data_IF_892659882548
#
_entry.id   IF_892659882548
#
_cell.length_a   1.000
_cell.length_b   1.000
_cell.length_c   1.000
_cell.angle_alpha   90.00
_cell.angle_beta   90.00
_cell.angle_gamma   90.00
#
_symmetry.space_group_name_H-M   'P 1'
#
loop_
_entity.id
_entity.type
_entity.pdbx_description
1 polymer ?
#
# COMPACT_ATOMS: atom_id res chain seq x y z
N UNK A 1 21.65 -1.04 -15.27
CA UNK A 1 19.88 -1.26 -14.41
C UNK A 1 19.22 -0.36 -14.94
N UNK A 2 17.69 -0.69 -15.54
CA UNK A 2 16.72 0.10 -15.62
C UNK A 2 15.79 -0.54 -14.36
N UNK A 3 15.22 0.82 -14.34
CA UNK A 3 13.94 0.11 -13.14
C UNK A 3 12.70 0.25 -13.94
N UNK A 4 11.69 -0.25 -14.14
CA UNK A 4 10.18 0.44 -14.36
C UNK A 4 9.76 0.63 -12.93
N UNK A 5 8.68 1.63 -13.56
CA UNK A 5 7.90 1.99 -12.32
C UNK A 5 6.26 1.77 -12.27
N UNK A 6 5.89 1.06 -12.76
CA UNK A 6 3.98 1.08 -12.75
C UNK A 6 3.53 1.69 -12.20
N UNK A 7 2.93 2.57 -11.99
CA UNK A 7 1.82 3.26 -11.89
C UNK A 7 -0.05 2.82 -12.00
N UNK A 8 0.03 1.79 -10.98
CA UNK A 8 -1.74 1.06 -11.63
C UNK A 8 -2.73 1.79 -10.90
N UNK A 9 -2.54 3.22 -10.65
CA UNK A 9 -3.49 3.82 -10.60
C UNK A 9 -4.18 3.43 -9.05
N UNK A 10 -3.66 2.50 -7.87
CA UNK A 10 -4.13 2.72 -7.15
C UNK A 10 -3.20 2.58 -5.88
N UNK A 11 -2.05 3.79 -5.62
CA UNK A 11 -0.69 4.21 -5.10
C UNK A 11 -1.48 5.38 -4.32
N UNK A 12 -1.12 6.18 -2.99
CA UNK A 12 -1.22 7.25 -2.61
C UNK A 12 -1.53 8.45 -3.57
N UNK A 13 -1.58 9.71 -2.97
CA UNK A 13 -1.68 10.82 -3.58
C UNK A 13 0.07 10.98 -3.65
N UNK A 14 -0.01 11.68 -4.94
CA UNK A 14 1.56 12.49 -5.50
C UNK A 14 2.42 10.91 -5.38
N UNK A 15 2.14 10.17 -4.93
CA UNK A 15 3.32 8.95 -5.04
C UNK A 15 3.85 8.25 -6.31
N UNK A 16 3.55 8.88 -6.99
CA UNK A 16 4.27 8.50 -8.51
C UNK A 16 4.67 9.69 -8.53
N UNK A 17 4.63 10.63 -8.63
CA UNK A 17 5.32 12.54 -8.71
C UNK A 17 6.55 12.07 -7.61
N UNK A 18 6.60 11.37 -6.27
CA UNK A 18 7.53 11.74 -5.08
C UNK A 18 8.62 10.43 -5.82
N UNK A 19 7.68 9.49 -6.45
CA UNK A 19 9.02 7.99 -6.88
C UNK A 19 10.16 8.84 -8.41
N UNK A 20 9.11 9.25 -9.25
CA UNK A 20 9.99 9.95 -10.49
C UNK A 20 10.86 11.14 -10.22
N UNK A 21 10.47 12.04 -8.83
CA UNK A 21 11.28 12.76 -8.09
C UNK A 21 12.31 12.13 -7.58
N UNK A 22 12.36 11.15 -6.84
CA UNK A 22 13.30 10.66 -6.55
C UNK A 22 14.53 10.16 -7.11
N UNK A 23 14.03 9.16 -8.14
CA UNK A 23 15.06 8.61 -8.96
C UNK A 23 15.88 9.73 -9.87
N UNK A 24 14.71 10.82 -10.90
CA UNK A 24 15.53 11.78 -11.35
C UNK A 24 16.58 12.49 -10.82
N UNK A 25 15.59 12.85 -9.18
CA UNK A 25 16.86 13.95 -8.56
C UNK A 25 18.04 13.51 -7.94
N UNK A 26 17.74 12.18 -7.43
CA UNK A 26 18.91 11.76 -6.39
C UNK A 26 19.90 10.32 -7.07
N UNK A 27 19.20 9.65 -7.87
CA UNK A 27 19.86 8.26 -8.14
C UNK A 27 20.42 8.82 -9.87
N UNK A 28 20.19 9.55 -10.74
CA UNK A 28 20.25 9.44 -12.17
C UNK A 28 20.34 7.74 -12.27
N UNK A 29 19.27 7.21 -12.02
CA UNK A 29 19.26 5.93 -12.85
C UNK A 29 18.04 6.09 -13.86
N UNK A 30 18.27 5.51 -15.32
CA UNK A 30 16.95 4.96 -15.70
C UNK A 30 15.60 4.25 -15.56
N UNK A 31 14.88 5.47 -14.96
CA UNK A 31 13.26 4.84 -14.74
C UNK A 31 12.28 4.99 -15.93
N UNK A 32 11.79 3.81 -16.14
CA UNK A 32 10.90 3.72 -17.24
C UNK A 32 9.27 3.78 -16.46
N UNK A 33 8.76 5.00 -16.30
CA UNK A 33 7.60 5.54 -16.02
C UNK A 33 6.33 4.95 -16.58
N UNK A 34 5.57 4.19 -16.03
CA UNK A 34 4.50 3.35 -17.01
C UNK A 34 2.79 3.72 -16.33
N UNK A 35 2.12 4.53 -17.38
CA UNK A 35 0.74 4.78 -16.44
C UNK A 35 -0.03 4.28 -17.18
N UNK A 36 -0.44 3.24 -15.98
CA UNK A 36 -1.46 1.72 -16.18
C UNK A 36 -2.71 2.10 -15.25
N UNK A 37 -3.22 3.57 -14.88
CA UNK A 37 -4.49 3.28 -14.17
C UNK A 37 -5.50 3.12 -15.02
N UNK A 38 -6.13 3.54 -16.23
CA UNK A 38 -7.18 3.21 -16.77
C UNK A 38 -7.15 1.70 -16.85
N UNK A 39 -6.11 1.19 -17.15
CA UNK A 39 -5.94 -0.83 -17.12
C UNK A 39 -6.28 -1.21 -16.16
N UNK A 40 -5.79 -1.16 -14.76
CA UNK A 40 -5.47 -1.50 -13.75
C UNK A 40 -7.37 -0.96 -13.00
N UNK A 41 -8.44 -0.11 -13.01
CA UNK A 41 -9.38 0.66 -12.68
C UNK A 41 -10.46 -0.29 -13.88
N UNK A 42 -9.85 -0.34 -15.06
CA UNK A 42 -10.52 -0.59 -16.16
C UNK A 42 -11.49 -2.10 -15.47
N UNK A 43 -10.21 -3.01 -15.15
CA UNK A 43 -9.93 -4.56 -14.90
C UNK A 43 -10.74 -4.78 -13.81
N UNK A 44 -11.07 -3.56 -13.12
CA UNK A 44 -11.42 -3.98 -11.25
C UNK A 44 -12.85 -3.45 -11.59
N UNK A 45 -13.44 -2.85 -12.69
CA UNK A 45 -14.87 -2.53 -12.06
C UNK A 45 -15.38 -3.73 -12.32
N UNK A 46 -16.85 -3.77 -11.02
CA UNK A 46 -17.62 -4.66 -11.06
C UNK A 46 -17.28 -5.93 -10.09
N UNK A 47 -15.90 -6.06 -9.96
CA UNK A 47 -15.09 -6.88 -8.85
C UNK A 47 -14.88 -6.50 -7.45
N UNK A 48 -15.80 -7.51 -6.57
CA UNK A 48 -15.90 -6.85 -5.11
C UNK A 48 -15.30 -7.84 -4.00
N UNK A 49 -14.93 -9.32 -4.71
CA UNK A 49 -14.50 -10.36 -4.15
C UNK A 49 -12.65 -10.12 -3.54
N UNK A 50 -12.47 -9.84 -2.41
CA UNK A 50 -10.87 -9.25 -2.33
C UNK A 50 -9.93 -10.31 -3.47
N UNK A 51 -9.95 -11.59 -2.86
CA UNK A 51 -8.77 -12.02 -3.53
C UNK A 51 -8.58 -12.42 -5.03
N UNK A 52 -10.37 -12.29 -5.87
CA UNK A 52 -10.46 -11.64 -7.30
C UNK A 52 -9.27 -10.42 -7.24
N UNK A 53 -9.84 -9.44 -6.95
CA UNK A 53 -9.11 -7.95 -6.84
C UNK A 53 -7.28 -8.76 -6.65
N UNK A 54 -6.76 -9.41 -5.82
CA UNK A 54 -5.39 -9.52 -5.70
C UNK A 54 -4.80 -10.51 -6.41
N UNK A 55 -5.65 -11.23 -7.31
CA UNK A 55 -5.23 -12.12 -8.37
C UNK A 55 -5.39 -10.90 -9.57
N UNK A 56 -5.95 -10.43 -9.62
CA UNK A 56 -6.25 -9.58 -10.94
C UNK A 56 -4.98 -8.75 -10.96
N UNK A 57 -5.11 -7.62 -9.92
CA UNK A 57 -3.74 -6.60 -9.70
C UNK A 57 -2.62 -7.38 -10.06
N UNK A 58 -1.82 -8.69 -9.09
CA UNK A 58 -1.02 -8.95 -9.29
C UNK A 58 -0.56 -9.90 -10.87
N UNK A 59 -1.33 -10.18 -11.45
CA UNK A 59 -1.77 -10.93 -12.66
C UNK A 59 -1.38 -9.40 -13.53
N UNK A 60 -1.84 -8.52 -13.78
CA UNK A 60 -1.75 -7.48 -14.46
C UNK A 60 -0.64 -6.56 -14.53
N UNK A 61 0.03 -6.28 -13.23
CA UNK A 61 1.40 -5.99 -12.92
C UNK A 61 2.08 -6.35 -13.65
N UNK A 62 2.13 -8.24 -13.30
CA UNK A 62 3.16 -8.76 -14.27
C UNK A 62 3.16 -8.66 -15.80
N UNK A 63 1.85 -8.44 -16.30
CA UNK A 63 1.60 -8.62 -17.89
C UNK A 63 2.27 -7.12 -18.28
N UNK A 64 2.14 -6.11 -17.17
CA UNK A 64 2.55 -4.81 -18.19
C UNK A 64 3.38 -4.65 -17.82
N UNK A 65 4.74 -5.60 -16.96
CA UNK A 65 5.85 -4.99 -16.54
C UNK A 65 7.07 -6.17 -17.65
N UNK A 66 6.32 -7.29 -17.92
CA UNK A 66 6.85 -8.13 -18.97
C UNK A 66 6.89 -7.05 -20.35
N UNK A 67 5.64 -6.45 -20.56
CA UNK A 67 5.25 -5.95 -21.51
C UNK A 67 6.59 -4.78 -22.00
N UNK A 68 7.41 -4.08 -20.73
CA UNK A 68 8.09 -2.95 -20.77
C UNK A 68 9.44 -3.94 -20.51
N UNK A 69 9.53 -4.51 -20.15
CA UNK A 69 10.64 -5.42 -20.42
C UNK A 69 11.63 -6.22 -21.43
N UNK A 70 10.47 -6.76 -22.41
CA UNK A 70 10.96 -7.05 -23.53
C UNK A 70 10.93 -5.94 -24.62
N UNK A 71 10.34 -4.78 -24.11
CA UNK A 71 11.01 -3.54 -24.99
C UNK A 71 12.23 -2.88 -25.07
N UNK A 72 12.85 -2.88 -23.29
CA UNK A 72 14.13 -2.76 -22.95
C UNK A 72 14.82 -3.73 -23.81
N UNK A 73 14.73 -4.85 -23.58
CA UNK A 73 15.41 -5.93 -24.47
C UNK A 73 16.57 -6.27 -23.35
N UNK A 74 17.30 -7.45 -23.46
CA UNK A 74 18.55 -7.50 -23.02
C UNK A 74 18.85 -7.63 -21.59
N UNK A 75 17.63 -7.84 -20.89
CA UNK A 75 17.83 -8.01 -19.49
C UNK A 75 18.08 -9.90 -19.17
N UNK A 76 18.76 -9.90 -18.56
CA UNK A 76 19.52 -11.45 -17.89
C UNK A 76 19.04 -11.99 -16.80
N UNK A 77 18.94 -10.36 -16.04
CA UNK A 77 18.45 -10.13 -14.58
C UNK A 77 17.38 -9.84 -14.12
N UNK A 78 16.77 -10.45 -13.07
CA UNK A 78 15.70 -9.10 -12.37
C UNK A 78 16.22 -9.44 -10.61
N UNK A 79 16.23 -8.10 -10.07
CA UNK A 79 15.88 -7.49 -9.30
C UNK A 79 15.15 -7.24 -8.22
N UNK A 80 14.78 -8.33 -7.08
CA UNK A 80 14.01 -8.17 -6.24
C UNK A 80 14.43 -7.29 -4.84
N UNK A 81 13.62 -6.69 -4.08
CA UNK A 81 13.93 -6.82 -2.71
C UNK A 81 13.47 -7.29 -2.02
N UNK A 82 13.91 -8.85 -1.98
CA UNK A 82 13.11 -10.07 -1.04
C UNK A 82 14.00 -9.62 0.60
N UNK A 83 12.94 -9.86 1.44
CA UNK A 83 13.99 -9.84 2.88
C UNK A 83 14.09 -10.86 3.58
N UNK A 84 15.20 -11.21 4.73
CA UNK A 84 15.26 -12.70 5.36
C UNK A 84 13.60 -13.17 5.96
N UNK A 85 12.81 -12.11 7.02
CA UNK A 85 11.55 -12.51 7.16
C UNK A 85 10.47 -12.71 5.70
N UNK A 86 10.78 -12.54 4.78
CA UNK A 86 9.63 -13.09 4.06
C UNK A 86 10.50 -14.41 2.57
N UNK A 87 11.42 -14.91 3.31
CA UNK A 87 12.59 -15.96 2.86
C UNK A 87 12.10 -17.51 4.14
N UNK A 88 11.98 -16.97 5.35
CA UNK A 88 11.27 -17.52 6.07
C UNK A 88 9.93 -17.95 6.28
N UNK A 89 9.26 -17.42 6.18
CA UNK A 89 7.79 -17.48 5.99
C UNK A 89 7.51 -18.09 4.55
N UNK A 90 8.32 -18.38 3.68
CA UNK A 90 8.13 -19.31 2.99
C UNK A 90 8.71 -20.77 2.72
N UNK A 91 9.36 -20.41 3.26
CA UNK A 91 10.36 -21.90 4.21
C UNK A 91 10.05 -22.85 5.17
N UNK A 92 8.46 -23.77 4.81
CA UNK A 92 7.91 -24.23 5.70
C UNK A 92 8.43 -25.52 6.53
N UNK A 93 9.79 -24.81 7.93
CA UNK A 93 10.05 -25.84 8.67
C UNK A 93 9.71 -26.74 9.20
N UNK A 94 8.60 -26.87 9.23
CA UNK A 94 7.49 -27.95 9.67
C UNK A 94 6.61 -28.45 8.72
N UNK A 95 6.66 -29.92 8.07
CA UNK A 95 5.84 -30.39 6.95
C UNK A 95 4.63 -30.37 7.07
N UNK A 96 4.00 -29.80 8.30
CA UNK A 96 2.10 -29.65 8.70
C UNK A 96 1.49 -28.69 7.39
N UNK A 97 0.43 -29.05 7.15
CA UNK A 97 -0.34 -27.90 6.06
C UNK A 97 -0.98 -26.52 5.94
N UNK A 98 0.48 -25.95 5.98
CA UNK A 98 0.27 -24.11 6.06
C UNK A 98 0.13 -24.36 4.60
N UNK A 99 -1.38 -23.98 4.34
CA UNK A 99 -1.91 -23.91 3.18
C UNK A 99 -1.36 -22.74 2.74
N UNK A 100 -0.70 -22.67 1.71
CA UNK A 100 -0.59 -21.72 0.96
C UNK A 100 -1.21 -19.91 1.55
N UNK A 101 0.21 -19.70 2.47
CA UNK A 101 -0.28 -18.72 3.04
C UNK A 101 0.64 -17.23 2.31
N UNK A 102 0.68 -16.74 1.36
CA UNK A 102 0.92 -15.84 0.55
C UNK A 102 1.53 -16.92 -0.63
N UNK A 103 0.62 -17.14 -1.78
CA UNK A 103 0.72 -17.82 -2.94
C UNK A 103 1.29 -16.72 -3.68
N UNK A 104 1.38 -15.27 -3.75
CA UNK A 104 2.07 -14.17 -4.64
C UNK A 104 2.81 -13.54 -4.07
N UNK A 105 3.85 -13.71 -2.58
CA UNK A 105 4.56 -12.23 -2.13
C UNK A 105 5.84 -13.07 -2.81
N UNK A 106 6.63 -12.62 -3.47
CA UNK A 106 8.34 -12.13 -3.46
C UNK A 106 8.96 -13.25 -3.55
N UNK A 107 8.70 -14.22 -3.10
CA UNK A 107 9.28 -16.13 -2.70
C UNK A 107 8.22 -16.64 -3.21
N UNK A 108 7.98 -16.74 -4.79
CA UNK A 108 7.53 -17.51 -5.59
C UNK A 108 8.05 -17.61 -7.22
N UNK A 109 9.02 -17.20 -7.30
CA UNK A 109 9.83 -17.52 -8.24
C UNK A 109 9.56 -16.35 -9.86
N UNK A 110 9.68 -15.75 -10.56
CA UNK A 110 8.92 -15.16 -12.07
C UNK A 110 8.36 -16.76 -12.43
N UNK A 111 6.71 -16.07 -13.38
CA UNK A 111 6.69 -16.73 -14.32
C UNK A 111 7.33 -17.27 -14.99
N UNK A 112 7.03 -18.73 -15.30
CA UNK A 112 8.17 -19.49 -16.11
C UNK A 112 8.93 -18.97 -17.17
N UNK A 113 7.92 -18.44 -17.93
CA UNK A 113 7.54 -17.41 -19.22
C UNK A 113 8.40 -16.17 -19.32
N UNK A 114 9.19 -15.51 -18.35
CA UNK A 114 10.26 -14.53 -18.30
C UNK A 114 11.53 -14.57 -18.53
N UNK A 115 12.10 -15.96 -18.48
CA UNK A 115 13.59 -16.60 -18.77
C UNK A 115 14.34 -15.31 -18.11
N UNK A 116 14.48 -15.25 -16.79
CA UNK A 116 15.64 -14.07 -16.41
C UNK A 116 15.92 -14.99 -15.01
N UNK A 117 17.10 -14.44 -14.46
CA UNK A 117 17.84 -14.62 -13.35
C UNK A 117 17.06 -13.74 -12.20
N UNK A 118 17.23 -14.50 -11.13
CA UNK A 118 16.67 -13.55 -9.46
C UNK A 118 17.84 -13.10 -9.34
N UNK A 119 18.16 -11.95 -8.69
CA UNK A 119 18.94 -11.28 -7.82
C UNK A 119 18.27 -10.54 -6.82
N UNK A 120 18.61 -11.39 -5.90
CA UNK A 120 17.83 -10.84 -4.36
C UNK A 120 19.07 -9.91 -3.43
N UNK A 121 19.59 -8.98 -3.55
CA UNK A 121 20.57 -8.75 -2.50
C UNK A 121 19.86 -8.23 -1.37
N UNK A 122 18.58 -8.46 -0.88
CA UNK A 122 18.23 -8.03 0.54
C UNK A 122 18.01 -9.00 1.52
N UNK A 123 17.93 -10.16 0.57
CA UNK A 123 17.38 -11.57 1.07
C UNK A 123 17.55 -12.06 2.72
N UNK A 124 19.21 -11.59 3.49
CA UNK A 124 19.64 -11.50 4.62
C UNK A 124 19.36 -10.96 5.37
N UNK A 125 19.12 -9.85 5.32
CA UNK A 125 18.88 -8.44 6.27
C UNK A 125 17.21 -8.45 6.84
N UNK A 126 17.20 -7.84 8.02
CA UNK A 126 15.73 -7.49 8.20
C UNK A 126 15.51 -6.10 8.31
N UNK A 127 14.22 -5.52 8.33
CA UNK A 127 13.68 -4.50 7.75
C UNK A 127 14.23 -3.37 8.06
N UNK A 128 15.06 -2.89 9.65
CA UNK A 128 15.68 -2.29 10.24
C UNK A 128 16.69 -2.30 9.91
N UNK A 129 17.73 -3.21 9.58
CA UNK A 129 18.74 -3.17 8.65
C UNK A 129 18.70 -2.36 7.44
N UNK A 130 17.49 -3.33 6.79
CA UNK A 130 17.57 -2.38 5.31
C UNK A 130 16.90 -0.86 5.67
N UNK A 131 16.57 -0.51 6.30
CA UNK A 131 16.51 0.83 6.39
C UNK A 131 17.73 1.68 6.97
N UNK A 132 18.33 0.82 7.73
CA UNK A 132 19.96 1.71 8.33
C UNK A 132 21.31 1.59 6.66
N UNK A 133 20.60 0.38 6.33
CA UNK A 133 21.10 0.28 4.92
C UNK A 133 20.78 1.34 3.26
N UNK A 134 19.73 1.62 3.86
CA UNK A 134 19.24 3.27 2.67
C UNK A 134 19.39 4.21 3.21
N UNK A 135 19.82 4.15 4.58
CA UNK A 135 20.44 5.71 5.21
C UNK A 135 21.48 5.86 4.51
N UNK A 136 22.83 4.85 4.50
CA UNK A 136 23.81 4.25 4.25
C UNK A 136 23.81 4.90 2.54
N UNK A 137 23.28 4.51 2.07
CA UNK A 137 22.97 4.70 0.10
C UNK A 137 22.50 5.99 0.15
N UNK A 138 22.45 7.06 1.31
CA UNK A 138 21.68 8.11 1.03
C UNK A 138 20.74 8.46 0.87
N UNK A 139 19.43 7.44 0.70
CA UNK A 139 18.04 7.50 0.69
C UNK A 139 17.32 8.46 1.57
N UNK A 140 16.65 9.62 1.58
CA UNK A 140 15.83 10.25 2.07
C UNK A 140 15.24 9.93 3.37
N UNK A 141 15.41 10.31 4.68
CA UNK A 141 14.48 9.54 5.97
C UNK A 141 13.04 9.49 5.39
N UNK A 142 12.64 10.49 4.72
CA UNK A 142 10.93 10.57 4.20
C UNK A 142 10.55 9.19 3.39
N UNK A 143 11.96 8.49 2.89
CA UNK A 143 11.47 6.85 2.22
C UNK A 143 11.74 6.34 2.79
N UNK A 144 12.76 6.43 3.66
CA UNK A 144 13.59 4.92 4.54
C UNK A 144 11.76 4.83 5.69
N UNK A 145 11.96 5.82 6.12
CA UNK A 145 10.96 5.69 7.33
C UNK A 145 9.15 5.51 6.79
N UNK A 146 9.09 5.45 5.60
CA UNK A 146 7.48 5.15 5.56
C UNK A 146 6.89 4.01 5.94
N UNK A 147 5.62 4.04 6.74
CA UNK A 147 5.03 2.89 6.94
C UNK A 147 4.65 2.21 5.55
N UNK A 148 4.68 0.61 5.59
CA UNK A 148 4.44 0.10 4.54
C UNK A 148 3.11 -0.03 3.96
N UNK A 149 3.28 -0.31 2.64
CA UNK A 149 1.72 0.09 2.05
C UNK A 149 1.94 -1.76 1.06
N UNK A 150 0.95 -2.18 0.56
CA UNK A 150 0.40 -3.19 0.24
C UNK A 150 0.58 -3.09 -1.41
N UNK A 151 1.19 -4.17 -2.09
CA UNK A 151 1.42 -4.17 -3.45
C UNK A 151 -0.21 -3.91 -4.14
N UNK A 152 -1.63 -4.52 -4.23
CA UNK A 152 -2.34 -4.26 -4.09
C UNK A 152 -3.11 -2.36 -3.94
N UNK A 153 -2.66 -2.00 -3.20
CA UNK A 153 -2.50 -0.42 -2.80
C UNK A 153 -4.54 -0.08 -1.96
N UNK A 154 -4.25 0.68 -2.72
CA UNK A 154 -5.86 1.11 -2.22
C UNK A 154 -7.05 0.56 -2.50
N UNK A 155 -6.87 -0.84 -3.15
CA UNK A 155 -7.82 -1.97 -3.84
C UNK A 155 -8.26 -2.78 -2.57
N UNK A 156 -7.39 -2.52 -1.52
CA UNK A 156 -7.38 -3.71 -0.55
C UNK A 156 -7.95 -2.67 0.56
N UNK A 157 -8.10 -1.30 0.66
CA UNK A 157 -8.71 -0.34 1.53
C UNK A 157 -9.87 0.23 1.06
N UNK A 158 -10.53 -0.21 -0.06
CA UNK A 158 -11.70 -0.02 -0.15
C UNK A 158 -12.62 -1.21 -0.79
N UNK A 159 -13.54 -1.53 0.73
CA UNK A 159 -13.85 -3.19 0.81
C UNK A 159 -15.49 -2.98 -1.05
N UNK A 160 -15.47 -3.91 -1.14
CA UNK A 160 -16.00 -4.05 -2.71
C UNK A 160 -15.53 -3.46 -3.29
N UNK A 161 -16.33 -3.09 -4.22
CA UNK A 161 -16.28 -2.40 -5.63
C UNK A 161 -14.82 -1.20 -5.62
N UNK A 162 -13.69 -1.62 -6.71
CA UNK A 162 -12.72 -0.16 -6.63
C UNK A 162 -13.12 0.77 -7.78
N UNK A 163 -13.10 2.16 -7.61
CA UNK A 163 -13.33 2.68 -9.07
C UNK A 163 -12.75 4.05 -8.40
N UNK A 164 -12.25 4.59 -9.83
CA UNK A 164 -11.52 6.45 -9.49
C UNK A 164 -12.12 6.88 -8.70
N UNK A 165 -13.25 7.44 -8.93
CA UNK A 165 -14.17 7.97 -7.82
C UNK A 165 -13.75 7.65 -6.42
N UNK A 166 -13.76 6.29 -6.00
CA UNK A 166 -13.74 5.90 -4.62
C UNK A 166 -12.14 6.28 -4.19
N UNK A 167 -11.30 5.83 -5.50
CA UNK A 167 -9.84 6.04 -4.75
C UNK A 167 -9.89 7.59 -4.30
N UNK A 168 -9.78 8.55 -5.22
CA UNK A 168 -9.72 10.01 -5.48
C UNK A 168 -10.36 10.46 -3.80
N UNK A 169 -11.37 9.91 -3.76
CA UNK A 169 -11.99 10.65 -1.83
C UNK A 169 -11.15 9.71 -1.01
N UNK A 170 -10.40 8.17 -1.04
CA UNK A 170 -9.67 8.09 -0.24
C UNK A 170 -8.60 8.07 0.15
N UNK A 171 -7.84 8.67 -1.30
CA UNK A 171 -6.62 9.19 -1.47
C UNK A 171 -6.67 10.85 -0.68
N UNK A 172 -7.55 11.52 -0.66
CA UNK A 172 -7.63 12.78 -0.39
C UNK A 172 -7.39 12.72 1.21
N UNK A 173 -8.35 11.89 1.79
CA UNK A 173 -8.37 11.11 3.02
C UNK A 173 -7.47 10.51 4.10
N UNK A 174 -6.76 10.02 3.40
CA UNK A 174 -5.79 9.11 3.68
C UNK A 174 -4.73 10.25 4.29
N UNK A 175 -4.56 11.01 2.83
CA UNK A 175 -2.99 12.21 3.47
C UNK A 175 -3.52 13.24 4.21
N UNK A 176 -4.81 13.52 4.59
CA UNK A 176 -4.92 14.38 5.32
C UNK A 176 -4.33 13.54 7.04
N UNK A 177 -4.97 12.25 6.66
CA UNK A 177 -4.86 11.77 8.34
C UNK A 177 -3.14 11.82 8.37
N UNK A 178 -2.87 10.88 7.40
CA UNK A 178 -0.95 10.87 7.47
C UNK A 178 -0.50 12.01 7.35
N UNK A 179 -0.97 13.77 7.03
CA UNK A 179 -0.49 14.84 7.77
C UNK A 179 -0.67 15.06 9.09
N UNK A 180 -1.85 14.88 9.22
CA UNK A 180 -1.81 14.89 11.05
C UNK A 180 -1.51 14.14 11.69
N UNK A 181 -0.94 13.06 11.30
CA UNK A 181 0.06 11.66 12.20
C UNK A 181 1.32 12.95 12.48
N UNK A 182 2.16 13.15 11.10
CA UNK A 182 3.07 13.94 11.01
C UNK A 182 3.34 15.56 12.15
N UNK A 183 1.96 16.19 11.76
CA UNK A 183 2.26 16.94 12.07
C UNK A 183 2.12 17.52 13.50
N UNK A 184 1.23 16.00 14.62
CA UNK A 184 1.80 15.80 15.51
C UNK A 184 3.47 14.61 16.37
N UNK A 185 3.95 14.26 15.41
CA UNK A 185 5.06 13.59 15.63
C UNK A 185 4.81 12.24 16.25
N UNK A 186 4.08 11.71 15.73
CA UNK A 186 3.44 10.37 16.19
C UNK A 186 3.64 9.34 15.31
N UNK A 187 4.18 9.78 13.68
CA UNK A 187 4.55 8.50 12.59
C UNK A 187 4.97 7.88 13.19
N UNK A 188 6.14 8.12 13.80
CA UNK A 188 7.27 6.94 14.17
C UNK A 188 7.03 6.03 15.12
N UNK A 189 6.31 6.78 16.17
CA UNK A 189 5.49 5.89 16.72
C UNK A 189 4.41 4.59 16.55
N UNK A 190 4.14 4.41 15.31
CA UNK A 190 2.99 3.97 14.46
C UNK A 190 3.66 2.86 13.67
N UNK A 191 3.27 1.97 13.71
CA UNK A 191 4.15 0.73 12.82
C UNK A 191 3.25 1.06 11.41
N UNK A 192 2.23 1.05 11.26
CA UNK A 192 0.99 1.29 10.23
C UNK A 192 0.34 2.01 10.52
N UNK A 193 -0.19 3.22 9.81
CA UNK A 193 -1.43 3.63 9.51
C UNK A 193 -2.13 4.10 8.49
N UNK A 194 -3.54 4.25 8.51
CA UNK A 194 -4.29 4.31 6.72
C UNK A 194 -5.40 4.65 7.09
N UNK A 195 -6.30 5.34 6.20
CA UNK A 195 -7.70 4.98 6.00
C UNK A 195 -8.44 3.81 5.00
N UNK A 196 -9.25 3.65 5.19
CA UNK A 196 -10.58 3.12 4.65
C UNK A 196 -11.43 3.69 4.20
N UNK A 197 -12.20 3.31 2.77
CA UNK A 197 -13.60 3.96 3.05
C UNK A 197 -14.34 2.75 2.69
N UNK A 198 -15.29 2.57 3.94
CA UNK A 198 -16.55 1.93 3.38
C UNK A 198 -17.40 1.99 2.57
N UNK A 199 -18.19 0.11 2.14
CA UNK A 199 -18.92 0.59 0.86
C UNK A 199 -20.76 0.82 1.90
N UNK A 200 -20.41 2.00 2.83
CA UNK A 200 -21.56 1.64 3.60
C UNK A 200 -21.73 3.54 3.13
N UNK A 201 -22.95 3.74 2.90
CA UNK A 201 -23.49 5.33 2.66
C UNK A 201 -24.49 5.56 4.20
N UNK A 202 -23.95 7.32 4.81
CA UNK A 202 -24.69 7.55 5.87
C UNK A 202 -25.57 9.15 5.59
N UNK A 203 -26.55 9.14 6.14
CA UNK A 203 -27.30 10.39 6.56
C UNK A 203 -25.89 11.33 7.31
N UNK A 204 -25.82 12.46 6.78
CA UNK A 204 -25.17 13.49 7.26
C UNK A 204 -26.34 15.00 6.93
N UNK A 205 -25.72 15.66 7.86
CA UNK A 205 -26.38 17.49 7.83
C UNK A 205 -24.60 18.29 7.81
N UNK A 206 -24.40 18.86 6.66
CA UNK A 206 -23.43 19.65 6.19
C UNK A 206 -23.75 20.94 5.63
N UNK A 207 -23.67 22.28 6.55
CA UNK A 207 -24.27 23.35 6.01
C UNK A 207 -25.87 23.32 6.64
N UNK A 208 -26.43 23.68 5.82
CA UNK A 208 -27.96 23.60 5.86
C UNK A 208 -28.66 22.81 5.17
N UNK A 209 -27.84 21.65 4.31
CA UNK A 209 -28.15 20.10 3.50
C UNK A 209 -27.72 19.17 4.14
N UNK A 210 -29.21 18.23 4.17
CA UNK A 210 -28.92 16.44 4.30
C UNK A 210 -27.71 16.14 2.79
N UNK A 211 -26.77 15.35 3.60
CA UNK A 211 -26.35 14.42 2.98
C UNK A 211 -26.13 13.09 2.96
N UNK A 212 -25.91 12.46 1.84
CA UNK A 212 -25.89 10.89 1.77
C UNK A 212 -24.40 10.40 1.50
N UNK A 213 -23.33 9.94 1.98
CA UNK A 213 -22.19 10.00 1.57
C UNK A 213 -21.26 8.78 2.22
N UNK A 214 -19.68 8.15 2.06
CA UNK A 214 -19.52 7.25 2.63
C UNK A 214 -18.93 7.28 4.05
N UNK A 215 -18.50 6.25 4.28
CA UNK A 215 -17.87 6.24 5.76
C UNK A 215 -16.45 6.03 5.92
N UNK A 216 -15.38 6.59 5.91
CA UNK A 216 -14.30 6.44 6.15
C UNK A 216 -13.92 5.60 7.66
N UNK A 217 -12.94 5.10 7.74
CA UNK A 217 -12.58 3.93 8.84
C UNK A 217 -11.09 4.14 8.42
N UNK A 218 -10.80 4.69 10.22
CA UNK A 218 -9.36 5.13 10.20
C UNK A 218 -8.58 4.05 11.42
N UNK A 219 -7.63 3.66 10.56
CA UNK A 219 -6.68 2.78 11.30
C UNK A 219 -5.22 2.89 11.68
N UNK A 220 -4.96 2.72 12.33
CA UNK A 220 -3.52 2.71 13.26
C UNK A 220 -3.18 1.73 14.31
N UNK A 221 -2.22 1.42 13.53
CA UNK A 221 -1.47 -0.04 14.81
C UNK A 221 0.20 0.16 15.34
N UNK A 222 0.23 -0.47 16.13
CA UNK A 222 1.99 -1.09 16.87
C UNK A 222 2.00 -2.24 16.76
N UNK A 223 3.25 -2.26 16.44
CA UNK A 223 3.57 -4.31 16.05
C UNK A 223 4.67 -4.21 16.44
N UNK A 224 5.77 -5.07 16.52
CA UNK A 224 7.01 -5.11 16.16
C UNK A 224 7.34 -5.67 15.05
N UNK A 225 6.56 -7.09 14.07
CA UNK A 225 6.51 -8.02 13.35
C UNK A 225 5.76 -8.04 12.06
N UNK A 226 4.31 -7.42 12.38
CA UNK A 226 3.02 -7.24 11.66
C UNK A 226 2.53 -8.89 12.15
N UNK A 227 3.22 -9.65 13.15
CA UNK A 227 2.05 -10.89 13.32
C UNK A 227 1.22 -10.91 14.16
N UNK A 228 1.49 -9.97 15.28
CA UNK A 228 0.57 -9.06 16.03
C UNK A 228 0.47 -7.62 16.24
N UNK A 229 -0.50 -7.01 16.30
CA UNK A 229 -0.73 -5.78 16.66
C UNK A 229 -1.48 -5.16 17.65
N UNK A 230 -1.42 -4.12 17.95
CA UNK A 230 -2.00 -3.37 18.82
C UNK A 230 -2.81 -1.98 17.94
N UNK A 231 -4.17 -1.66 18.90
CA UNK A 231 -4.20 -0.53 18.59
C UNK A 231 -3.85 0.47 19.01
N UNK A 232 -3.35 1.91 18.12
CA UNK A 232 -2.30 3.10 18.51
C UNK A 232 -3.66 3.74 19.32
N UNK A 233 -3.25 3.89 20.75
CA UNK A 233 -3.80 4.65 21.56
C UNK A 233 -3.57 6.12 21.34
N UNK A 234 -4.56 6.58 20.38
CA UNK A 234 -4.85 8.43 20.04
C UNK A 234 -5.92 9.20 21.34
N UNK A 235 -5.19 10.21 21.45
CA UNK A 235 -5.79 10.91 22.66
C UNK A 235 -7.68 11.49 21.77
N UNK A 236 -8.35 11.52 22.28
CA UNK A 236 -9.93 11.82 21.86
C UNK A 236 -9.49 12.90 21.02
N UNK A 237 -9.19 13.76 21.23
CA UNK A 237 -8.52 15.45 20.62
C UNK A 237 -8.08 15.20 19.63
N UNK A 238 -7.25 14.28 19.43
CA UNK A 238 -6.55 14.25 17.54
C UNK A 238 -7.29 13.86 17.20
N UNK A 239 -8.16 12.53 17.11
CA UNK A 239 -9.27 11.78 16.19
C UNK A 239 -10.44 12.69 15.68
N UNK A 240 -10.77 13.59 17.11
CA UNK A 240 -11.75 14.58 16.61
C UNK A 240 -11.27 15.59 15.79
N UNK A 241 -10.00 16.05 15.78
CA UNK A 241 -9.41 17.29 15.04
C UNK A 241 -9.57 16.30 13.32
N UNK A 242 -8.83 15.03 13.45
CA UNK A 242 -8.35 14.55 11.63
C UNK A 242 -9.80 14.16 11.16
N UNK A 243 -10.79 13.79 12.18
CA UNK A 243 -12.03 13.54 11.57
C UNK A 243 -13.06 14.51 11.06
N UNK A 244 -13.16 15.76 12.03
CA UNK A 244 -13.18 17.20 11.83
C UNK A 244 -12.33 17.73 10.18
N UNK A 245 -11.64 17.69 9.94
CA UNK A 245 -10.42 17.68 8.72
C UNK A 245 -11.19 16.91 7.44
N UNK A 246 -11.26 16.00 7.43
CA UNK A 246 -11.70 14.76 6.49
C UNK A 246 -13.07 14.98 6.23
N UNK A 247 -14.31 15.57 7.06
CA UNK A 247 -15.50 15.64 6.73
C UNK A 247 -15.60 17.11 5.96
N UNK A 248 -14.67 17.89 6.70
CA UNK A 248 -14.86 19.35 5.83
C UNK A 248 -14.39 18.97 4.39
N UNK A 249 -12.98 19.04 4.29
CA UNK A 249 -12.36 19.06 3.51
C UNK A 249 -12.32 18.22 2.05
N UNK A 250 -12.98 16.60 2.40
CA UNK A 250 -13.39 15.28 1.69
C UNK A 250 -14.90 15.36 1.29
N UNK A 251 -14.81 16.06 0.23
CA UNK A 251 -16.38 15.74 -0.44
C UNK A 251 -16.70 14.30 -0.47
N UNK A 252 -17.40 13.58 -0.08
CA UNK A 252 -17.93 12.08 -0.31
C UNK A 252 -17.85 11.08 0.65
N UNK A 253 -17.20 12.36 1.57
CA UNK A 253 -16.93 11.59 3.37
C UNK A 253 -17.88 12.50 3.91
N UNK A 254 -19.10 11.49 4.79
CA UNK A 254 -19.83 13.00 6.15
C UNK A 254 -19.51 11.73 7.47
N UNK A 255 -19.17 10.91 7.47
CA UNK A 255 -19.14 10.16 8.94
C UNK A 255 -17.80 9.32 9.06
N UNK A 256 -16.76 9.73 10.11
CA UNK A 256 -15.36 9.09 10.28
C UNK A 256 -16.01 8.01 11.72
N UNK A 257 -14.83 7.00 11.32
CA UNK A 257 -15.20 5.75 12.58
C UNK A 257 -13.29 5.69 12.76
N UNK A 258 -12.87 5.17 13.88
CA UNK A 258 -11.70 4.44 13.71
C UNK A 258 -11.66 2.82 15.02
N UNK A 259 -10.86 2.26 14.21
CA UNK A 259 -10.58 0.69 14.76
C UNK A 259 -9.65 0.25 15.86
N UNK A 260 -10.65 -0.20 16.75
CA UNK A 260 -10.08 -0.46 18.14
C UNK A 260 -9.77 -1.91 18.04
N UNK A 261 -9.72 -3.18 16.70
CA UNK A 261 -9.46 -4.77 16.84
C UNK A 261 -8.34 -4.60 16.83
N UNK A 262 -7.39 -5.14 17.53
CA UNK A 262 -6.53 -5.61 17.62
C UNK A 262 -6.64 -7.48 16.55
N UNK A 263 -4.69 -7.24 16.38
CA UNK A 263 -4.81 -8.11 15.39
C UNK A 263 -3.86 -9.76 16.73
N UNK A 264 -4.37 -10.48 16.23
CA UNK A 264 -6.14 -11.21 16.83
C UNK A 264 -6.84 -10.19 17.82
N UNK A 265 -8.22 -10.25 17.34
CA UNK A 265 -9.23 -11.11 16.29
C UNK A 265 -8.56 -10.77 14.49
N UNK A 266 -9.00 -9.59 14.74
CA UNK A 266 -8.89 -8.61 13.26
C UNK A 266 -7.44 -8.99 12.88
N UNK A 267 -7.47 -8.30 11.47
CA UNK A 267 -6.22 -7.91 10.58
C UNK A 267 -5.87 -6.68 10.35
N UNK A 268 -4.68 -6.17 10.16
CA UNK A 268 -4.18 -4.76 9.72
C UNK A 268 -5.12 -4.22 8.80
N UNK A 269 -5.11 -4.85 7.66
CA UNK A 269 -6.00 -3.94 6.14
C UNK A 269 -7.77 -4.73 6.32
N UNK A 270 -8.29 -4.06 5.58
CA UNK A 270 -10.24 -4.04 5.43
C UNK A 270 -10.42 -4.21 4.42
N UNK A 271 -10.11 -6.05 3.37
CA UNK A 271 -10.40 -6.37 2.28
C UNK A 271 -12.21 -6.35 1.73
#
# INVERSE_FOLDING_TARGET
LTCVFVDHGLMRMNEADQVVTLFRDHYNIPLVHVEAEELFLGGLAGLTDPEAKRKFIGKTFIDVFETEAKKIGGADFLAQGTLYPDVIESVSFTGGPSVTIKSHHNVGGLPERMNMQLVEPLRELFKDEVRDLGRELGLPDAFVGRHPFPGPGLAIRIPGEVTKDRCDILRKADAIYLEEIRNAGLYDAIWQAFAVLLPVKTVGVMGDSRTYDWVCALRAVTSTDGMTADVFPYDAGFLTRVATRIVNEVKGINRVVYDYTSKPPGTIEWE
#
